data_IF_894044253616
#
_entry.id   IF_894044253616
#
_cell.length_a   1.000
_cell.length_b   1.000
_cell.length_c   1.000
_cell.angle_alpha   90.00
_cell.angle_beta   90.00
_cell.angle_gamma   90.00
#
_symmetry.space_group_name_H-M   'P 1'
#
loop_
_entity.id
_entity.type
_entity.pdbx_description
1 polymer ?
#
# COMPACT_ATOMS: atom_id res chain seq x y z
N UNK A 1 8.98 24.51 -3.11
CA UNK A 1 8.72 24.78 -4.72
C UNK A 1 9.60 23.45 -5.25
N UNK A 2 9.39 22.53 -5.76
CA UNK A 2 11.13 21.93 -6.83
C UNK A 2 11.73 23.33 -7.77
N UNK A 3 12.80 23.07 -7.98
CA UNK A 3 13.97 23.94 -8.17
C UNK A 3 13.35 24.76 -9.14
N UNK A 4 13.12 23.63 -10.39
CA UNK A 4 13.34 24.18 -11.86
C UNK A 4 11.92 25.05 -12.23
N UNK A 5 10.76 23.92 -11.70
CA UNK A 5 9.48 24.97 -11.03
C UNK A 5 9.75 25.94 -10.87
N UNK A 6 10.35 26.37 -9.66
CA UNK A 6 9.96 27.85 -8.99
C UNK A 6 11.13 28.82 -9.46
N UNK A 7 11.99 27.81 -10.74
CA UNK A 7 12.51 29.29 -11.71
C UNK A 7 11.69 29.75 -13.05
N UNK A 8 10.88 28.26 -13.37
CA UNK A 8 9.79 28.69 -14.54
C UNK A 8 9.20 30.14 -13.98
N UNK A 9 8.36 29.84 -12.84
CA UNK A 9 7.26 30.68 -12.47
C UNK A 9 8.21 31.75 -12.00
N UNK A 10 9.53 32.48 -11.91
CA UNK A 10 10.55 33.87 -11.58
C UNK A 10 11.17 34.20 -12.37
N UNK A 11 11.86 33.38 -13.49
CA UNK A 11 12.80 33.71 -14.19
C UNK A 11 14.14 34.27 -13.42
N UNK A 12 14.10 34.08 -12.33
CA UNK A 12 14.93 34.64 -11.27
C UNK A 12 16.11 33.42 -10.05
N UNK A 13 17.30 33.86 -10.74
CA UNK A 13 17.61 32.66 -9.59
C UNK A 13 17.89 33.03 -8.09
N UNK A 14 17.70 34.21 -7.82
CA UNK A 14 17.72 34.78 -6.60
C UNK A 14 16.29 34.41 -6.03
N UNK A 15 15.09 34.96 -6.81
CA UNK A 15 13.92 34.51 -6.37
C UNK A 15 13.30 33.08 -6.71
N UNK A 16 13.65 32.57 -7.29
CA UNK A 16 13.50 31.08 -7.26
C UNK A 16 14.50 30.53 -6.34
N UNK A 17 15.23 30.58 -5.55
CA UNK A 17 16.32 29.95 -4.91
C UNK A 17 15.55 30.15 -3.51
N UNK A 18 14.74 31.52 -3.26
CA UNK A 18 14.01 31.54 -1.79
C UNK A 18 12.76 31.26 -2.02
N UNK A 19 12.05 30.50 -3.25
CA UNK A 19 10.76 30.29 -3.36
C UNK A 19 11.15 28.51 -2.97
N UNK A 20 12.57 27.66 -3.14
CA UNK A 20 12.54 26.60 -3.28
C UNK A 20 13.19 26.22 -2.29
N UNK A 21 13.82 27.21 -1.22
CA UNK A 21 14.67 27.35 0.16
C UNK A 21 16.23 26.22 -0.39
N UNK A 22 16.62 27.53 -1.34
CA UNK A 22 17.97 26.52 -1.60
C UNK A 22 19.28 28.17 -1.86
N UNK A 23 20.40 27.92 -2.46
CA UNK A 23 21.20 28.64 -3.21
C UNK A 23 20.45 29.08 -4.34
N UNK A 24 20.34 30.21 -4.82
CA UNK A 24 20.78 30.74 -6.02
C UNK A 24 21.53 30.46 -7.28
N UNK A 25 22.46 29.95 -6.65
CA UNK A 25 24.05 29.50 -7.19
C UNK A 25 23.36 27.22 -7.42
N UNK A 26 22.60 26.75 -6.84
CA UNK A 26 22.36 25.46 -7.06
C UNK A 26 20.97 25.84 -8.25
N UNK A 27 20.18 26.90 -7.78
CA UNK A 27 19.24 27.18 -9.06
C UNK A 27 19.96 27.51 -10.24
N UNK A 28 20.64 27.89 -10.45
CA UNK A 28 22.10 28.60 -11.61
C UNK A 28 22.57 27.10 -12.45
N UNK A 29 23.15 26.27 -11.34
CA UNK A 29 23.52 24.88 -11.32
C UNK A 29 22.81 23.72 -12.48
N UNK A 30 21.14 24.05 -11.79
CA UNK A 30 20.40 23.06 -12.16
C UNK A 30 19.00 23.30 -13.54
N UNK A 31 19.65 25.11 -13.34
CA UNK A 31 19.04 24.90 -14.89
C UNK A 31 20.02 25.50 -16.01
N UNK A 32 21.67 25.31 -16.00
CA UNK A 32 22.06 25.19 -16.59
C UNK A 32 22.18 23.54 -16.96
N UNK A 33 21.91 22.79 -16.11
CA UNK A 33 21.98 21.50 -16.54
C UNK A 33 20.92 20.98 -17.40
N UNK A 34 20.02 21.81 -17.21
CA UNK A 34 18.40 21.59 -17.82
C UNK A 34 18.93 21.41 -19.00
N UNK A 35 19.29 23.07 -19.29
CA UNK A 35 19.15 23.58 -20.57
C UNK A 35 20.63 22.97 -21.58
N UNK A 36 21.45 22.51 -20.88
CA UNK A 36 22.34 21.71 -21.35
C UNK A 36 21.87 20.03 -21.59
N UNK A 37 20.53 19.61 -21.48
CA UNK A 37 20.23 18.56 -21.95
C UNK A 37 21.02 17.16 -20.37
N UNK A 38 21.87 17.56 -19.65
CA UNK A 38 22.56 16.75 -19.10
C UNK A 38 21.49 16.20 -17.77
N UNK A 39 21.71 15.05 -17.29
CA UNK A 39 21.42 14.67 -16.00
C UNK A 39 21.63 15.70 -14.67
N UNK A 40 20.46 15.99 -13.55
CA UNK A 40 20.82 17.07 -12.68
C UNK A 40 21.63 16.14 -11.74
N UNK A 41 22.68 16.99 -11.45
CA UNK A 41 23.47 15.81 -9.96
C UNK A 41 22.59 15.30 -8.93
N UNK A 42 22.05 14.14 -9.40
CA UNK A 42 21.48 13.52 -7.86
C UNK A 42 22.39 12.58 -7.09
N UNK A 43 22.63 12.57 -5.58
CA UNK A 43 23.46 12.32 -4.69
C UNK A 43 23.32 11.41 -4.61
N UNK A 44 24.00 10.27 -5.78
CA UNK A 44 24.75 8.66 -5.41
C UNK A 44 24.38 8.80 -4.13
N UNK A 45 23.83 7.71 -3.34
CA UNK A 45 23.53 7.13 -2.04
C UNK A 45 25.14 6.26 -2.16
N UNK A 46 26.05 6.43 -1.06
CA UNK A 46 26.95 5.64 -0.62
C UNK A 46 26.08 4.68 -0.52
N UNK A 47 27.49 3.33 -1.16
CA UNK A 47 27.66 1.55 -0.79
C UNK A 47 27.59 1.30 0.86
N UNK A 48 27.04 1.09 1.38
CA UNK A 48 26.64 0.60 2.84
C UNK A 48 27.37 -0.54 2.79
N UNK A 49 28.26 -1.30 4.10
CA UNK A 49 28.62 -2.69 4.25
C UNK A 49 27.59 -3.41 4.12
N UNK A 50 26.16 -2.87 4.51
CA UNK A 50 25.00 -3.91 4.69
C UNK A 50 24.49 -4.70 3.37
N UNK A 51 24.76 -3.37 2.05
CA UNK A 51 23.86 -3.76 1.32
C UNK A 51 24.60 -5.10 0.38
N UNK A 52 25.95 -5.96 0.58
CA UNK A 52 26.02 -7.00 0.19
C UNK A 52 25.54 -8.08 0.58
N UNK A 53 24.58 -7.65 1.65
CA UNK A 53 23.77 -8.57 3.09
C UNK A 53 22.09 -8.83 2.62
N UNK A 54 21.69 -7.89 1.77
CA UNK A 54 20.43 -7.12 1.46
C UNK A 54 19.51 -8.46 1.03
N UNK A 55 20.22 -9.39 0.32
CA UNK A 55 19.57 -10.82 -0.29
C UNK A 55 19.15 -11.79 1.13
N UNK A 56 20.23 -11.70 1.79
CA UNK A 56 20.41 -12.59 3.28
C UNK A 56 19.14 -12.13 3.53
N UNK A 57 19.43 -10.39 4.26
CA UNK A 57 18.10 -10.08 5.02
C UNK A 57 16.67 -10.29 4.61
N UNK A 58 16.56 -9.66 3.40
CA UNK A 58 15.05 -9.80 2.57
C UNK A 58 14.68 -10.92 2.53
N UNK A 59 15.64 -12.28 2.47
CA UNK A 59 14.70 -13.89 2.38
C UNK A 59 14.42 -14.33 4.15
N UNK A 60 15.44 -13.59 5.36
CA UNK A 60 14.94 -14.18 6.19
C UNK A 60 13.73 -13.30 6.52
N UNK A 61 13.42 -12.24 6.40
CA UNK A 61 12.07 -11.10 6.11
C UNK A 61 11.11 -11.49 5.26
N UNK A 62 11.37 -12.43 3.96
CA UNK A 62 10.34 -13.07 3.28
C UNK A 62 9.94 -14.41 4.36
N UNK A 63 10.79 -15.40 4.49
CA UNK A 63 10.57 -16.75 4.75
C UNK A 63 9.82 -16.85 6.65
N UNK A 64 9.69 -15.56 6.90
CA UNK A 64 9.11 -15.18 8.25
C UNK A 64 7.96 -14.55 8.52
N UNK A 65 7.77 -14.01 7.08
CA UNK A 65 6.63 -13.33 6.82
C UNK A 65 6.76 -11.77 7.51
N UNK A 66 7.74 -11.15 7.70
CA UNK A 66 8.50 -10.33 8.54
C UNK A 66 8.18 -10.51 9.87
N UNK A 67 7.99 -11.48 10.49
CA UNK A 67 8.47 -11.47 11.90
C UNK A 67 9.85 -11.46 12.44
N UNK A 68 10.61 -12.15 11.47
CA UNK A 68 11.81 -12.13 12.30
C UNK A 68 12.60 -11.10 13.13
N UNK A 69 12.92 -11.38 14.36
CA UNK A 69 13.49 -10.42 15.19
C UNK A 69 14.77 -9.59 14.60
N UNK A 70 15.42 -8.84 14.93
CA UNK A 70 16.45 -8.10 14.34
C UNK A 70 18.02 -8.69 14.71
N UNK A 71 17.82 -8.75 16.07
CA UNK A 71 18.70 -9.57 17.04
C UNK A 71 19.07 -10.73 15.93
N UNK A 72 17.84 -11.74 15.62
CA UNK A 72 18.41 -12.58 15.34
C UNK A 72 18.74 -12.62 13.36
N UNK A 73 18.62 -11.56 13.19
CA UNK A 73 18.78 -11.63 11.42
C UNK A 73 20.40 -11.11 11.68
N UNK A 74 20.84 -10.20 12.44
CA UNK A 74 22.38 -10.17 12.90
C UNK A 74 23.64 -10.71 13.27
N UNK A 75 22.71 -11.98 14.05
CA UNK A 75 23.37 -13.05 14.55
C UNK A 75 23.57 -13.90 13.00
N UNK A 76 22.53 -14.15 12.39
CA UNK A 76 23.11 -14.81 11.09
C UNK A 76 23.49 -14.05 10.15
N UNK A 77 23.47 -12.91 9.78
CA UNK A 77 24.64 -12.47 8.84
C UNK A 77 26.11 -12.04 9.32
N UNK A 78 26.08 -12.09 10.72
CA UNK A 78 27.70 -12.28 11.02
C UNK A 78 28.44 -13.83 11.14
N UNK A 79 27.61 -15.14 10.89
CA UNK A 79 27.93 -16.17 10.62
C UNK A 79 28.40 -16.07 8.67
N UNK A 80 27.81 -15.74 8.08
CA UNK A 80 28.29 -15.57 6.77
C UNK A 80 29.10 -14.01 6.31
N UNK A 81 29.41 -13.95 7.55
CA UNK A 81 31.00 -12.95 7.43
C UNK A 81 30.50 -11.19 7.55
N UNK A 82 29.67 -11.20 7.67
CA UNK A 82 28.88 -9.48 8.33
C UNK A 82 30.01 -9.23 9.41
N UNK A 83 30.82 -7.72 9.12
CA UNK A 83 31.43 -7.29 10.43
C UNK A 83 30.87 -5.73 10.79
N UNK A 84 29.53 -5.40 10.00
CA UNK A 84 29.39 -4.31 10.30
C UNK A 84 28.53 -4.28 11.89
N UNK A 85 28.16 -2.99 12.46
CA UNK A 85 27.38 -2.89 13.16
C UNK A 85 25.92 -3.08 13.89
N UNK A 86 25.65 -3.61 14.43
CA UNK A 86 24.36 -3.98 14.69
C UNK A 86 23.13 -2.80 14.63
N UNK A 87 23.88 -1.90 14.65
CA UNK A 87 22.76 -0.39 14.14
C UNK A 87 22.89 -0.49 13.03
N UNK A 88 23.64 -0.73 11.83
CA UNK A 88 23.42 -0.59 10.71
C UNK A 88 22.62 -1.38 10.32
N UNK A 89 22.21 -2.81 10.89
CA UNK A 89 21.71 -4.34 10.28
C UNK A 89 20.17 -4.00 10.97
N UNK A 90 20.00 -3.14 12.13
CA UNK A 90 18.55 -2.55 12.17
C UNK A 90 17.86 -1.56 11.31
N UNK A 91 18.99 -0.56 10.77
CA UNK A 91 18.79 0.02 10.04
C UNK A 91 17.88 -0.92 8.70
N UNK A 92 18.68 -1.64 8.13
CA UNK A 92 18.55 -2.23 6.81
C UNK A 92 17.34 -3.34 7.09
N UNK A 93 17.60 -4.26 8.11
CA UNK A 93 16.16 -5.01 8.30
C UNK A 93 14.84 -3.90 8.24
N UNK A 94 14.85 -3.18 9.31
CA UNK A 94 13.42 -2.30 9.42
C UNK A 94 13.13 -1.78 8.31
N UNK A 95 14.13 -1.50 7.15
CA UNK A 95 13.73 -0.93 5.54
C UNK A 95 13.02 -2.13 5.13
N UNK A 96 13.99 -3.12 4.78
CA UNK A 96 13.21 -4.77 4.28
C UNK A 96 12.25 -5.04 4.72
N UNK A 97 11.53 -4.98 6.32
CA UNK A 97 10.35 -5.22 6.89
C UNK A 97 9.43 -4.09 5.93
N UNK A 98 9.70 -3.04 6.00
CA UNK A 98 8.80 -1.57 5.51
C UNK A 98 8.53 -2.47 3.94
N UNK A 99 9.43 -2.31 3.24
CA UNK A 99 9.29 -3.23 1.45
C UNK A 99 8.36 -4.36 1.71
N UNK A 100 8.30 -5.29 2.50
CA UNK A 100 7.64 -6.51 2.63
C UNK A 100 6.24 -6.12 3.16
N UNK A 101 6.01 -5.30 4.15
CA UNK A 101 4.86 -4.72 4.12
C UNK A 101 3.68 -3.93 3.52
N UNK A 102 4.70 -3.27 2.76
CA UNK A 102 4.12 -1.84 1.45
C UNK A 102 3.43 -3.21 0.49
N UNK A 103 4.36 -4.40 0.15
CA UNK A 103 3.64 -5.55 -0.87
C UNK A 103 2.42 -6.56 -0.34
N UNK A 104 2.89 -6.58 0.60
CA UNK A 104 2.05 -8.14 1.45
C UNK A 104 1.08 -7.76 2.44
N UNK A 105 0.80 -6.49 2.74
CA UNK A 105 -0.31 -6.03 3.39
C UNK A 105 -1.57 -5.78 3.12
N UNK A 106 -2.56 -6.51 3.24
CA UNK A 106 -3.85 -6.01 2.94
C UNK A 106 -3.95 -4.62 3.06
N UNK A 107 -3.99 -3.92 2.08
CA UNK A 107 -4.75 -2.91 1.65
C UNK A 107 -6.26 -2.78 1.49
N UNK A 108 -6.28 -1.88 3.38
CA UNK A 108 -7.74 -1.42 2.82
C UNK A 108 -8.25 0.30 2.02
N UNK A 109 -8.86 -0.36 0.69
CA UNK A 109 -9.11 0.14 0.10
C UNK A 109 -10.84 0.56 0.47
N UNK A 110 -10.88 1.87 1.09
CA UNK A 110 -12.02 2.29 1.05
C UNK A 110 -12.98 2.33 -0.18
N UNK A 111 -14.33 2.01 0.07
CA UNK A 111 -15.37 1.14 -0.80
C UNK A 111 -16.80 2.65 -0.70
N UNK A 112 -16.09 3.83 -1.32
CA UNK A 112 -17.30 4.53 -1.32
C UNK A 112 -18.17 4.13 -2.42
N UNK A 113 -19.69 4.60 -1.69
CA UNK A 113 -20.67 3.92 -2.20
C UNK A 113 -21.58 5.40 -2.50
N UNK A 114 -22.05 5.80 -3.85
CA UNK A 114 -23.16 6.46 -4.33
C UNK A 114 -24.74 5.98 -4.46
N UNK A 115 -25.80 6.52 -4.17
CA UNK A 115 -26.80 6.15 -4.09
C UNK A 115 -27.62 5.54 -5.20
N UNK A 116 -28.48 4.47 -5.43
CA UNK A 116 -28.76 4.02 -6.31
C UNK A 116 -27.95 2.95 -7.07
N UNK A 117 -26.04 2.90 -6.54
CA UNK A 117 -25.27 2.44 -7.51
C UNK A 117 -25.09 0.72 -7.38
N UNK A 118 -25.22 0.23 -5.99
CA UNK A 118 -24.49 -0.63 -5.24
C UNK A 118 -25.58 -1.36 -4.51
N UNK A 119 -25.94 -2.40 -4.72
CA UNK A 119 -26.76 -3.62 -4.14
C UNK A 119 -26.12 -4.54 -3.54
N UNK A 120 -25.59 -4.68 -2.51
CA UNK A 120 -24.88 -6.23 -2.04
C UNK A 120 -25.89 -6.89 -1.18
N UNK A 121 -25.85 -8.50 -1.08
CA UNK A 121 -26.29 -9.43 -1.21
C UNK A 121 -25.18 -10.25 0.21
N UNK A 122 -25.96 -11.15 0.69
CA UNK A 122 -25.42 -12.21 1.63
C UNK A 122 -26.26 -12.95 1.84
N UNK A 123 -25.98 -14.43 2.92
CA UNK A 123 -27.01 -15.10 3.23
C UNK A 123 -26.11 -15.39 5.01
N UNK A 124 -27.84 -15.24 5.55
CA UNK A 124 -27.60 -15.88 6.48
C UNK A 124 -28.10 -17.12 7.13
N UNK A 125 -27.95 -17.91 8.09
CA UNK A 125 -28.64 -19.25 8.49
C UNK A 125 -30.21 -18.38 8.99
N UNK A 126 -31.61 -19.08 8.17
CA UNK A 126 -32.58 -18.81 9.01
C UNK A 126 -33.58 -19.92 10.35
N UNK A 127 -34.22 -20.06 10.71
CA UNK A 127 -34.78 -20.94 11.67
C UNK A 127 -35.18 -22.20 10.80
N UNK A 128 -34.79 -23.28 11.62
CA UNK A 128 -36.13 -24.32 11.23
C UNK A 128 -37.19 -24.43 10.72
N UNK A 129 -37.32 -24.34 9.56
CA UNK A 129 -39.12 -24.54 9.29
C UNK A 129 -39.47 -26.09 8.97
N UNK A 130 -40.58 -26.27 9.36
CA UNK A 130 -40.64 -27.68 9.11
C UNK A 130 -39.96 -28.55 8.69
N UNK A 131 -39.16 -28.56 9.87
CA UNK A 131 -37.89 -29.59 9.75
C UNK A 131 -36.49 -29.48 8.92
N UNK A 132 -36.69 -28.50 8.24
CA UNK A 132 -35.97 -27.69 7.30
C UNK A 132 -35.50 -26.58 7.57
N UNK A 133 -34.32 -26.99 7.40
CA UNK A 133 -33.06 -25.36 7.75
C UNK A 133 -33.41 -24.33 6.69
N UNK A 134 -33.95 -22.84 6.92
CA UNK A 134 -33.82 -21.68 5.95
C UNK A 134 -32.57 -20.92 6.07
N UNK A 135 -32.71 -20.53 4.60
CA UNK A 135 -31.90 -19.83 4.31
C UNK A 135 -32.29 -18.23 4.49
N UNK A 136 -31.87 -17.46 4.71
CA UNK A 136 -32.28 -15.89 4.88
C UNK A 136 -31.18 -15.03 3.49
N UNK A 137 -31.61 -14.77 2.36
CA UNK A 137 -31.05 -13.84 1.80
C UNK A 137 -31.48 -12.65 2.39
N UNK A 138 -30.33 -11.54 2.28
CA UNK A 138 -30.30 -10.16 2.92
C UNK A 138 -29.81 -9.25 1.45
N UNK A 139 -30.37 -8.87 1.23
CA UNK A 139 -30.02 -7.65 0.48
C UNK A 139 -30.06 -6.35 0.74
N UNK A 140 -29.18 -5.26 0.75
CA UNK A 140 -28.87 -3.80 0.95
C UNK A 140 -28.62 -3.04 0.08
N UNK A 141 -29.19 -1.76 0.17
CA UNK A 141 -28.36 -0.61 -0.48
C UNK A 141 -27.72 -0.06 0.20
N UNK A 142 -26.32 -0.10 -1.10
CA UNK A 142 -24.86 0.17 0.30
C UNK A 142 -24.87 1.37 0.92
N UNK A 143 -25.77 2.29 0.07
CA UNK A 143 -25.70 3.86 0.64
C UNK A 143 -26.16 4.11 1.49
N UNK A 144 -27.93 3.89 1.68
CA UNK A 144 -28.73 3.97 2.65
C UNK A 144 -29.00 3.13 3.89
N UNK A 145 -28.30 1.76 3.43
CA UNK A 145 -28.29 0.73 4.20
C UNK A 145 -29.65 0.19 4.21
N UNK A 146 -30.59 0.96 3.91
CA UNK A 146 -31.75 0.07 3.72
C UNK A 146 -31.96 -1.57 3.18
N UNK A 147 -32.43 -2.64 3.87
CA UNK A 147 -32.41 -3.85 3.73
C UNK A 147 -33.79 -4.57 3.42
N UNK A 148 -34.00 -5.64 2.28
CA UNK A 148 -34.73 -6.86 2.59
C UNK A 148 -34.31 -7.88 2.89
N UNK A 149 -34.59 -8.72 3.38
CA UNK A 149 -34.32 -9.87 3.87
C UNK A 149 -35.81 -10.93 3.63
N UNK A 150 -35.42 -12.21 2.76
CA UNK A 150 -36.04 -13.09 2.01
C UNK A 150 -35.82 -14.47 2.51
N UNK A 151 -36.80 -15.15 3.02
CA UNK A 151 -36.67 -16.63 3.53
C UNK A 151 -36.54 -17.74 2.29
N UNK A 152 -35.26 -18.25 1.84
CA UNK A 152 -34.93 -19.14 0.63
C UNK A 152 -35.04 -20.47 1.48
N UNK A 153 -35.52 -21.64 0.70
CA UNK A 153 -35.17 -22.96 0.86
C UNK A 153 -33.47 -23.54 0.60
N UNK A 154 -32.82 -22.98 -0.23
CA UNK A 154 -32.05 -22.95 -0.50
C UNK A 154 -30.71 -21.56 -1.52
N UNK A 155 -29.72 -22.16 -1.65
CA UNK A 155 -28.84 -20.71 -2.35
C UNK A 155 -28.48 -20.58 -3.51
N UNK A 156 -29.39 -21.39 -4.55
CA UNK A 156 -29.26 -21.89 -5.78
C UNK A 156 -29.98 -20.14 -6.20
N UNK A 157 -29.22 -20.09 -7.32
CA UNK A 157 -29.62 -18.57 -8.55
C UNK A 157 -31.00 -18.58 -8.62
N UNK A 158 -31.71 -19.74 -9.25
CA UNK A 158 -33.15 -20.21 -9.51
C UNK A 158 -33.99 -19.72 -8.54
N UNK A 159 -33.88 -20.08 -7.38
CA UNK A 159 -34.83 -19.98 -6.05
C UNK A 159 -34.70 -18.44 -5.97
N UNK A 160 -33.61 -18.21 -5.88
CA UNK A 160 -32.94 -16.36 -5.54
C UNK A 160 -33.50 -15.50 -6.51
N UNK A 161 -33.56 -15.71 -7.93
CA UNK A 161 -34.39 -14.95 -9.14
C UNK A 161 -35.91 -14.91 -8.70
N UNK A 162 -36.75 -16.05 -8.54
CA UNK A 162 -37.54 -16.33 -8.66
C UNK A 162 -38.52 -15.68 -7.33
N UNK A 163 -37.81 -15.24 -6.43
CA UNK A 163 -38.16 -14.92 -5.13
C UNK A 163 -37.75 -13.13 -4.94
N UNK A 164 -36.84 -12.49 -5.36
CA UNK A 164 -36.83 -11.36 -6.00
C UNK A 164 -37.65 -10.61 -6.77
N UNK A 165 -37.86 -11.92 -8.29
CA UNK A 165 -38.76 -11.18 -9.24
C UNK A 165 -40.09 -11.29 -8.21
N UNK A 166 -40.75 -12.22 -7.36
CA UNK A 166 -42.05 -12.19 -6.83
C UNK A 166 -42.23 -10.42 -5.96
N UNK A 167 -41.24 -9.56 -6.03
CA UNK A 167 -41.13 -8.67 -4.96
C UNK A 167 -41.18 -7.38 -5.35
N UNK A 168 -41.13 -7.20 -7.11
CA UNK A 168 -41.26 -6.31 -8.01
C UNK A 168 -42.73 -6.11 -8.89
#
# INVERSE_FOLDING_TARGET
MEILAAYDSTGSFRSAGDLAGCSHHTVKKYVAARDAGTPIPTTTPRSKNTDDYLKYIDRYVEETKGKIRVDKVHERIQRVGYTGSERSTRRAVNLAKRSWRAVNQRVHAPWVTEPGRWLQYDFGDGPIIDGFKTVLFVAWLAWSRFRIVIPLRDKSMPTVFARVLDML
#
